data_IF_899151114524
#
_entry.id   IF_899151114524
#
_cell.length_a   1.000
_cell.length_b   1.000
_cell.length_c   1.000
_cell.angle_alpha   90.00
_cell.angle_beta   90.00
_cell.angle_gamma   90.00
#
_symmetry.space_group_name_H-M   'P 1'
#
loop_
_entity.id
_entity.type
_entity.pdbx_description
1 polymer ?
#
# COMPACT_ATOMS: atom_id res chain seq x y z
N UNK A 1 26.88 49.72 -10.74
CA UNK A 1 25.54 48.83 -10.97
C UNK A 1 26.54 47.47 -11.39
N UNK A 2 26.26 46.35 -9.87
CA UNK A 2 26.29 45.32 -10.08
C UNK A 2 25.10 44.66 -9.90
N UNK A 3 24.22 43.80 -10.82
CA UNK A 3 23.22 42.93 -11.09
C UNK A 3 23.00 41.94 -9.72
N UNK A 4 22.67 41.83 -8.96
CA UNK A 4 22.12 40.93 -7.79
C UNK A 4 21.34 40.00 -8.81
N UNK A 5 21.43 39.10 -9.64
CA UNK A 5 20.40 38.11 -10.36
C UNK A 5 20.40 37.33 -8.82
N UNK A 6 19.20 37.69 -7.94
CA UNK A 6 18.42 36.93 -7.16
C UNK A 6 17.77 35.93 -7.62
N UNK A 7 18.69 34.50 -7.48
CA UNK A 7 18.13 33.05 -7.85
C UNK A 7 16.74 32.96 -7.23
N UNK A 8 15.76 32.89 -7.56
CA UNK A 8 14.48 32.62 -6.92
C UNK A 8 14.44 31.31 -7.09
N UNK A 9 14.86 30.72 -5.84
CA UNK A 9 14.51 28.97 -6.29
C UNK A 9 13.07 28.71 -5.99
N UNK A 10 12.76 28.56 -6.30
CA UNK A 10 10.77 28.32 -6.56
C UNK A 10 10.77 27.46 -5.05
N UNK A 11 10.21 27.84 -4.21
CA UNK A 11 10.05 26.81 -2.86
C UNK A 11 9.05 26.05 -3.21
N UNK A 12 9.48 24.62 -3.80
CA UNK A 12 8.29 23.49 -3.93
C UNK A 12 7.55 23.47 -2.46
N UNK A 13 6.37 24.02 -2.72
CA UNK A 13 5.30 23.55 -1.70
C UNK A 13 4.95 22.29 -1.85
N UNK A 14 5.22 21.39 -0.63
CA UNK A 14 4.35 20.30 -1.35
C UNK A 14 3.27 19.96 0.05
N UNK A 15 2.56 19.80 -0.92
CA UNK A 15 1.13 20.16 0.34
C UNK A 15 0.80 18.47 0.67
N UNK A 16 1.17 18.59 2.17
CA UNK A 16 0.68 17.57 2.99
C UNK A 16 -0.26 17.36 3.57
N UNK A 17 -1.18 16.56 2.57
CA UNK A 17 -2.69 16.17 2.88
C UNK A 17 -2.66 15.38 4.39
N UNK A 18 -3.22 16.12 5.15
CA UNK A 18 -3.31 14.43 6.41
C UNK A 18 -4.77 14.26 6.26
N UNK A 19 -4.76 13.26 5.65
CA UNK A 19 -5.84 12.20 5.44
C UNK A 19 -6.42 11.46 6.74
N UNK A 20 -7.21 12.04 7.75
CA UNK A 20 -7.31 11.41 9.03
C UNK A 20 -8.24 9.75 9.08
N UNK A 21 -9.07 9.98 7.94
CA UNK A 21 -9.48 8.98 7.73
C UNK A 21 -9.38 7.81 6.78
N UNK A 22 -7.63 8.17 6.03
CA UNK A 22 -6.97 7.59 5.21
C UNK A 22 -6.91 6.07 5.49
N UNK A 23 -6.49 6.07 7.06
CA UNK A 23 -5.97 4.40 7.52
C UNK A 23 -4.26 4.40 7.45
N UNK A 24 -3.67 3.94 8.78
CA UNK A 24 -1.97 4.01 8.78
C UNK A 24 -1.81 2.62 9.23
N UNK A 25 -0.89 2.19 8.83
CA UNK A 25 0.04 1.23 9.64
C UNK A 25 1.46 1.98 10.32
N UNK A 26 1.53 0.82 11.28
CA UNK A 26 2.70 1.44 12.10
C UNK A 26 3.54 0.19 12.29
N UNK A 27 4.75 0.40 12.24
CA UNK A 27 5.57 -0.93 12.35
C UNK A 27 6.16 -0.38 14.05
N UNK A 28 6.71 -1.06 15.13
CA UNK A 28 7.26 -0.57 16.00
C UNK A 28 8.68 -1.98 16.28
N UNK A 29 9.43 -1.45 16.94
CA UNK A 29 10.65 -2.54 17.32
C UNK A 29 10.43 -2.53 18.90
N UNK A 30 10.52 -4.16 18.94
CA UNK A 30 10.51 -4.54 20.62
C UNK A 30 11.67 -4.99 21.19
N UNK A 31 12.28 -3.92 21.59
CA UNK A 31 13.65 -4.01 22.60
C UNK A 31 13.54 -4.92 23.78
N UNK A 32 14.12 -6.00 24.41
CA UNK A 32 13.91 -6.96 25.43
C UNK A 32 14.12 -5.69 26.73
N UNK A 33 15.18 -5.21 26.53
CA UNK A 33 15.61 -3.91 27.66
C UNK A 33 14.59 -3.07 27.73
N UNK A 34 13.86 -2.35 27.01
CA UNK A 34 12.80 -0.98 26.82
C UNK A 34 11.48 -1.65 27.46
N UNK A 35 10.98 -0.97 27.93
CA UNK A 35 9.83 -0.94 28.49
C UNK A 35 8.28 0.00 27.29
N UNK A 36 8.82 0.18 26.68
CA UNK A 36 8.22 0.70 25.45
C UNK A 36 8.84 0.38 24.14
N UNK A 37 7.64 0.48 23.35
CA UNK A 37 7.90 -0.19 21.61
C UNK A 37 8.51 1.35 21.05
N UNK A 38 9.77 1.50 20.34
CA UNK A 38 10.18 2.24 19.60
C UNK A 38 8.86 2.25 17.99
N UNK A 39 8.73 3.45 17.60
CA UNK A 39 8.30 3.63 16.34
C UNK A 39 9.34 3.45 15.24
N UNK A 40 9.44 2.32 14.25
CA UNK A 40 10.32 2.47 13.64
C UNK A 40 9.63 3.12 12.10
N UNK A 41 8.42 2.49 11.49
CA UNK A 41 8.29 3.03 10.35
C UNK A 41 7.00 3.66 10.29
N UNK A 42 6.25 4.22 9.02
CA UNK A 42 4.43 4.72 8.94
C UNK A 42 4.82 4.48 7.34
N UNK A 43 3.14 3.99 7.90
CA UNK A 43 2.31 4.10 6.29
C UNK A 43 0.96 4.28 6.56
N UNK A 44 0.62 5.64 5.60
CA UNK A 44 -0.35 5.78 5.55
C UNK A 44 -0.83 5.89 3.80
N UNK A 45 -2.54 6.12 4.16
CA UNK A 45 -3.58 5.62 2.46
C UNK A 45 -3.63 7.08 2.32
N UNK A 46 -3.45 7.03 0.91
CA UNK A 46 -3.95 8.39 0.05
C UNK A 46 -5.64 8.69 -0.35
N UNK A 47 -6.96 7.86 0.34
CA UNK A 47 -7.74 7.82 0.07
C UNK A 47 -8.71 7.74 1.42
N UNK A 48 -9.34 8.47 1.39
CA UNK A 48 -10.47 8.44 2.96
C UNK A 48 -11.14 7.35 3.11
N UNK A 49 -11.76 6.71 3.58
CA UNK A 49 -12.47 5.54 3.97
C UNK A 49 -12.02 3.91 3.55
N UNK A 50 -10.55 3.77 2.83
CA UNK A 50 -10.06 3.21 1.75
C UNK A 50 -9.78 1.95 2.79
N UNK A 51 -10.04 1.96 3.88
CA UNK A 51 -9.52 1.26 5.30
C UNK A 51 -7.65 0.48 4.64
N UNK A 52 -7.05 1.44 4.44
CA UNK A 52 -5.81 1.26 3.70
C UNK A 52 -4.87 0.63 5.72
N UNK A 53 -4.23 -0.86 5.48
CA UNK A 53 -3.64 -1.33 6.55
C UNK A 53 -4.33 -2.30 7.28
N UNK A 54 -5.68 -2.13 6.62
CA UNK A 54 -6.78 -2.96 7.43
C UNK A 54 -6.60 -4.87 7.12
N UNK A 55 -6.21 -4.92 6.17
CA UNK A 55 -5.49 -6.45 6.24
C UNK A 55 -3.55 -6.75 6.05
N UNK A 56 -2.91 -6.97 6.37
CA UNK A 56 -1.30 -7.32 6.49
C UNK A 56 -1.08 -8.40 6.94
N UNK A 57 0.11 -8.73 5.63
CA UNK A 57 0.84 -9.68 5.83
C UNK A 57 2.28 -9.54 5.45
N UNK A 58 3.62 -10.12 6.33
CA UNK A 58 4.89 -9.99 6.56
C UNK A 58 5.15 -11.71 5.58
N UNK A 59 6.27 -11.71 4.47
CA UNK A 59 6.47 -12.70 4.18
C UNK A 59 7.85 -12.44 3.47
N UNK A 60 8.55 -12.93 2.95
CA UNK A 60 9.93 -13.35 2.50
C UNK A 60 9.70 -13.78 1.04
N UNK A 61 8.85 -12.94 -0.17
CA UNK A 61 8.69 -13.25 -1.49
C UNK A 61 9.95 -13.62 -2.20
N UNK A 62 10.79 -13.07 -2.13
CA UNK A 62 11.87 -13.02 -2.84
C UNK A 62 13.35 -14.09 -2.61
N UNK A 63 12.77 -14.48 -1.30
CA UNK A 63 14.02 -15.47 -0.89
C UNK A 63 15.33 -14.87 0.07
N UNK A 64 15.56 -13.75 0.03
CA UNK A 64 15.99 -12.88 -0.04
C UNK A 64 16.37 -12.68 1.49
N UNK A 65 15.50 -13.07 2.53
CA UNK A 65 15.72 -13.21 4.00
C UNK A 65 14.75 -12.15 4.70
N UNK A 66 14.83 -11.08 4.19
CA UNK A 66 13.62 -9.82 4.61
C UNK A 66 12.35 -10.27 3.97
N UNK A 67 11.19 -10.04 4.97
CA UNK A 67 10.07 -9.98 4.93
C UNK A 67 9.20 -9.13 4.00
N UNK A 68 8.70 -9.37 2.94
CA UNK A 68 8.36 -7.64 2.42
C UNK A 68 6.85 -7.73 3.10
N UNK A 69 6.44 -6.71 2.89
CA UNK A 69 5.15 -5.65 3.34
C UNK A 69 3.96 -5.94 2.65
N UNK A 70 2.94 -6.39 2.97
CA UNK A 70 1.98 -6.85 2.16
C UNK A 70 0.88 -5.88 2.81
N UNK A 71 0.29 -4.97 1.87
CA UNK A 71 -1.23 -3.98 2.89
C UNK A 71 -2.15 -3.77 1.81
N UNK A 72 -2.92 -4.36 2.32
CA UNK A 72 -4.57 -3.98 1.95
C UNK A 72 -5.07 -2.59 2.27
N UNK A 73 -5.98 -2.46 1.08
CA UNK A 73 -6.73 -1.30 1.17
C UNK A 73 -8.47 -1.58 0.35
N UNK A 74 -9.19 -2.67 1.02
CA UNK A 74 -10.17 -3.05 0.42
C UNK A 74 -11.28 -2.57 -0.25
N UNK A 75 -11.68 -1.12 0.22
CA UNK A 75 -12.07 -0.18 -0.11
C UNK A 75 -12.19 0.75 -0.72
N UNK A 76 -11.00 1.10 -1.16
CA UNK A 76 -9.88 2.00 -1.79
C UNK A 76 -10.91 2.24 -3.41
N UNK A 77 -11.29 2.97 -3.82
CA UNK A 77 -12.03 3.72 -4.65
C UNK A 77 -10.89 4.46 -6.06
N UNK A 78 -10.97 3.78 -7.16
CA UNK A 78 -9.80 4.64 -8.04
C UNK A 78 -9.66 6.22 -8.31
N UNK A 79 -10.99 6.79 -8.79
CA UNK A 79 -11.52 7.78 -8.90
C UNK A 79 -12.67 8.20 -8.00
N UNK A 80 -12.85 9.65 -8.14
CA UNK A 80 -13.85 10.34 -7.55
C UNK A 80 -15.48 9.61 -7.98
N UNK A 81 -15.00 9.82 -9.12
CA UNK A 81 -16.43 9.08 -9.47
C UNK A 81 -17.15 8.00 -9.39
N UNK A 82 -16.05 6.61 -8.78
CA UNK A 82 -16.26 5.40 -8.64
C UNK A 82 -16.61 5.49 -7.12
N UNK A 83 -16.35 6.44 -6.48
CA UNK A 83 -16.63 6.69 -4.70
C UNK A 83 -18.24 7.28 -5.07
N UNK A 84 -19.11 8.33 -5.98
CA UNK A 84 -20.33 8.43 -6.03
C UNK A 84 -21.42 7.12 -6.63
N UNK A 85 -20.14 6.28 -7.51
CA UNK A 85 -21.35 4.87 -7.79
C UNK A 85 -21.24 3.68 -6.54
N UNK A 86 -20.57 4.17 -5.54
CA UNK A 86 -20.17 2.97 -4.37
C UNK A 86 -19.16 2.23 -4.95
N UNK A 87 -17.94 2.42 -6.12
CA UNK A 87 -16.66 1.70 -6.30
C UNK A 87 -15.76 1.25 -5.38
N UNK A 88 -16.36 0.04 -4.65
CA UNK A 88 -15.20 -0.43 -3.85
C UNK A 88 -14.14 -0.89 -4.46
N UNK A 89 -12.61 -0.64 -5.70
CA UNK A 89 -12.55 -1.70 -6.63
C UNK A 89 -11.44 -2.43 -5.46
N UNK A 90 -10.63 -1.97 -4.42
CA UNK A 90 -9.84 -2.19 -3.84
C UNK A 90 -8.06 -2.39 -4.30
N UNK A 91 -7.74 -2.53 -3.48
CA UNK A 91 -5.88 -2.32 -4.03
C UNK A 91 -5.10 -3.01 -2.87
N UNK A 92 -3.85 -3.71 -3.20
CA UNK A 92 -3.12 -4.23 -2.22
C UNK A 92 -1.77 -4.02 -3.11
N UNK A 93 -1.00 -3.79 -1.97
CA UNK A 93 0.54 -2.89 -1.60
C UNK A 93 1.41 -4.05 -1.35
N UNK A 94 2.70 -4.55 -2.15
CA UNK A 94 3.78 -4.69 -1.60
C UNK A 94 4.61 -4.02 -1.26
N UNK A 95 5.27 -4.14 -0.21
CA UNK A 95 6.53 -2.94 -0.03
C UNK A 95 7.55 -4.04 0.13
N UNK A 96 9.24 -3.46 -1.04
CA UNK A 96 10.03 -4.42 -0.51
C UNK A 96 10.46 -4.10 0.96
N UNK A 97 10.98 -5.41 1.30
CA UNK A 97 11.59 -5.50 2.99
C UNK A 97 13.00 -4.73 2.95
N UNK A 98 13.94 -4.26 2.14
CA UNK A 98 15.18 -3.98 2.16
C UNK A 98 14.60 -2.15 2.35
N UNK A 99 14.03 -1.58 1.93
CA UNK A 99 13.53 0.02 1.84
C UNK A 99 12.86 -0.03 2.72
N UNK A 100 11.65 -0.44 3.79
CA UNK A 100 11.09 -0.06 4.64
C UNK A 100 11.14 -0.37 6.18
N UNK A 101 12.52 0.07 6.55
CA UNK A 101 13.01 -0.15 7.66
C UNK A 101 12.65 0.90 8.66
N UNK A 102 12.73 2.37 8.10
CA UNK A 102 12.48 3.41 9.21
C UNK A 102 12.28 4.54 8.44
N UNK A 103 11.37 5.41 9.18
CA UNK A 103 10.27 6.81 8.73
C UNK A 103 9.38 6.56 8.31
N UNK A 104 8.53 7.65 7.20
CA UNK A 104 7.19 7.79 6.50
C UNK A 104 8.06 6.67 5.58
N UNK A 105 7.08 5.97 4.85
CA UNK A 105 7.49 4.93 4.20
C UNK A 105 6.83 5.16 2.75
N UNK A 106 5.26 6.49 3.12
CA UNK A 106 4.14 6.70 2.07
C UNK A 106 4.53 7.88 2.00
N UNK A 107 5.61 8.61 2.26
CA UNK A 107 5.67 10.17 2.35
C UNK A 107 6.71 10.46 1.09
N UNK A 108 7.23 11.88 1.16
CA UNK A 108 8.42 12.25 -0.08
C UNK A 108 8.16 11.54 -1.55
N UNK A 109 6.65 11.83 -1.92
CA UNK A 109 6.24 11.65 -3.10
C UNK A 109 6.89 12.40 -4.24
N UNK A 110 6.87 11.85 -5.78
CA UNK A 110 7.51 12.90 -6.58
C UNK A 110 6.18 13.95 -6.77
N UNK A 111 5.56 13.81 -6.77
CA UNK A 111 4.18 14.74 -6.54
C UNK A 111 4.54 15.51 -5.48
N UNK A 112 3.55 16.88 -5.67
CA UNK A 112 2.97 17.61 -4.51
C UNK A 112 2.00 17.36 -3.24
N UNK A 113 1.56 15.58 -3.70
CA UNK A 113 0.47 15.22 -3.09
C UNK A 113 1.09 14.18 -2.43
N UNK A 114 1.12 14.15 -0.36
CA UNK A 114 1.11 13.00 -0.01
C UNK A 114 0.41 12.88 1.07
N UNK A 115 -0.04 11.45 1.36
CA UNK A 115 0.67 10.24 1.00
C UNK A 115 0.65 9.87 -0.27
N UNK A 116 1.68 9.09 -0.61
CA UNK A 116 1.42 8.12 -2.22
C UNK A 116 1.92 6.24 -1.99
N UNK A 117 1.01 5.69 -1.29
CA UNK A 117 1.46 4.74 -1.33
C UNK A 117 1.86 3.51 -2.72
N UNK A 118 1.00 4.04 -3.51
CA UNK A 118 1.17 3.57 -5.11
C UNK A 118 2.30 3.48 -5.53
N UNK A 119 3.40 5.10 -5.69
CA UNK A 119 4.23 5.27 -5.85
C UNK A 119 5.29 4.17 -5.05
N UNK A 120 5.18 4.31 -3.79
CA UNK A 120 6.53 3.78 -3.20
C UNK A 120 6.26 2.35 -3.24
N UNK A 121 5.23 1.37 -3.32
CA UNK A 121 4.86 0.11 -3.33
C UNK A 121 5.99 -0.61 -4.51
N UNK A 122 6.60 -1.45 -4.36
CA UNK A 122 7.33 -2.13 -5.45
C UNK A 122 6.19 -3.05 -6.23
N UNK A 123 5.03 -3.22 -6.02
CA UNK A 123 3.92 -3.55 -6.40
C UNK A 123 2.46 -3.45 -5.80
N UNK A 124 2.18 -3.10 -7.23
CA UNK A 124 0.16 -2.59 -6.78
C UNK A 124 -0.83 -3.55 -7.37
N UNK A 125 -1.16 -4.21 -6.64
CA UNK A 125 -2.21 -5.50 -7.63
C UNK A 125 -3.53 -5.05 -7.33
N UNK A 126 -4.14 -4.96 -8.17
CA UNK A 126 -5.43 -4.61 -8.69
C UNK A 126 -6.55 -5.72 -9.29
N UNK A 127 -7.85 -5.78 -8.82
CA UNK A 127 -8.56 -6.91 -9.86
C UNK A 127 -8.98 -6.33 -10.81
N UNK A 128 -9.36 -6.64 -12.05
CA UNK A 128 -10.00 -6.00 -13.57
C UNK A 128 -11.24 -5.68 -12.97
N UNK A 129 -12.25 -5.92 -12.29
CA UNK A 129 -13.43 -5.86 -11.80
C UNK A 129 -13.82 -4.67 -10.80
N UNK A 130 -14.12 -4.36 -11.25
CA UNK A 130 -14.49 -2.51 -10.24
C UNK A 130 -15.51 -2.98 -9.53
N UNK A 131 -15.74 -2.53 -8.12
CA UNK A 131 -16.62 -2.73 -6.85
C UNK A 131 -16.04 -4.22 -6.62
N UNK A 132 -15.24 -4.67 -6.56
CA UNK A 132 -14.20 -5.91 -6.61
C UNK A 132 -14.54 -6.29 -4.79
N UNK A 133 -14.31 -5.42 -4.10
CA UNK A 133 -13.19 -5.14 -3.05
C UNK A 133 -12.07 -6.44 -2.88
N UNK A 134 -10.89 -6.04 -3.89
CA UNK A 134 -9.98 -6.62 -4.00
C UNK A 134 -9.20 -6.45 -2.67
N UNK A 135 -8.53 -7.40 -2.18
CA UNK A 135 -7.71 -7.25 -0.55
C UNK A 135 -8.89 -7.05 0.70
N UNK A 136 -9.96 -7.88 0.18
CA UNK A 136 -10.72 -8.02 1.65
C UNK A 136 -10.35 -9.25 2.15
N UNK A 137 -9.13 -10.14 2.10
CA UNK A 137 -8.57 -11.01 2.41
C UNK A 137 -7.38 -11.62 1.76
N UNK A 138 -6.22 -12.16 2.08
CA UNK A 138 -4.78 -12.07 1.81
C UNK A 138 -4.50 -13.60 2.83
N UNK A 139 -3.59 -13.97 2.09
CA UNK A 139 -2.93 -15.39 2.36
C UNK A 139 -1.33 -15.21 1.44
N UNK A 140 -0.62 -15.67 2.21
CA UNK A 140 0.88 -16.04 1.48
C UNK A 140 1.09 -17.76 1.75
N UNK A 141 0.97 -18.54 0.34
CA UNK A 141 1.70 -19.57 0.48
C UNK A 141 3.29 -20.14 -0.46
N UNK A 142 3.51 -20.92 -0.19
CA UNK A 142 5.44 -21.66 -0.24
C UNK A 142 4.93 -22.84 -0.54
N UNK A 143 4.69 -23.18 -2.45
CA UNK A 143 5.11 -24.55 -2.65
C UNK A 143 5.77 -24.96 -3.68
N UNK A 144 7.04 -25.56 -3.49
CA UNK A 144 7.84 -26.12 -4.20
C UNK A 144 9.14 -25.01 -4.16
N UNK A 145 9.13 -24.14 -3.36
CA UNK A 145 10.25 -23.39 -3.67
C UNK A 145 9.66 -22.02 -4.47
N UNK A 146 8.29 -22.04 -4.16
CA UNK A 146 7.61 -20.57 -5.25
C UNK A 146 6.83 -19.69 -4.01
N UNK A 147 7.25 -18.64 -3.64
CA UNK A 147 6.21 -17.85 -2.94
C UNK A 147 5.43 -17.45 -3.83
N UNK A 148 4.00 -17.39 -2.97
CA UNK A 148 2.42 -17.28 -3.89
C UNK A 148 1.83 -16.29 -2.62
N UNK A 149 0.93 -15.04 -3.49
CA UNK A 149 0.36 -14.21 -2.74
C UNK A 149 -0.91 -14.52 -3.40
N UNK A 150 -2.09 -15.12 -2.20
CA UNK A 150 -3.22 -15.50 -2.99
C UNK A 150 -4.51 -14.09 -2.58
N UNK A 151 -5.08 -13.46 -3.36
CA UNK A 151 -6.15 -12.27 -2.95
C UNK A 151 -7.29 -12.42 -3.13
N UNK A 152 -8.38 -12.04 -1.81
CA UNK A 152 -9.58 -12.13 -2.80
C UNK A 152 -10.57 -10.76 -2.76
N UNK A 153 -10.81 -11.05 -4.13
CA UNK A 153 -12.13 -10.43 -4.36
C UNK A 153 -13.21 -10.76 -4.19
N UNK A 154 -13.90 -10.16 -2.53
CA UNK A 154 -15.04 -11.09 -2.25
C UNK A 154 -16.36 -10.91 -2.48
N UNK A 155 -16.23 -9.29 -3.32
CA UNK A 155 -17.72 -8.69 -3.99
C UNK A 155 -17.43 -9.07 -6.05
N UNK A 156 -16.22 -9.46 -6.55
CA UNK A 156 -15.70 -9.80 -7.73
C UNK A 156 -17.07 -11.53 -8.10
N UNK A 157 -17.49 -10.47 -9.28
CA UNK A 157 -18.63 -11.92 -9.90
C UNK A 157 -17.84 -12.68 -11.08
N UNK A 158 -16.90 -11.74 -11.65
CA UNK A 158 -16.63 -12.58 -13.35
C UNK A 158 -18.37 -12.85 -14.08
N UNK A 159 -19.03 -11.66 -13.60
CA UNK A 159 -20.50 -12.18 -14.33
C UNK A 159 -21.38 -12.95 -13.69
N UNK A 160 -20.90 -13.38 -12.57
CA UNK A 160 -21.85 -14.47 -11.60
C UNK A 160 -22.38 -13.67 -10.60
N UNK A 161 -23.34 -14.04 -10.31
CA UNK A 161 -24.45 -13.79 -9.01
C UNK A 161 -23.64 -14.03 -7.77
N UNK A 162 -23.03 -12.54 -7.47
CA UNK A 162 -22.35 -12.85 -5.20
C UNK A 162 -21.42 -13.98 -5.73
N UNK A 163 -20.61 -14.17 -6.65
CA UNK A 163 -19.57 -15.52 -6.03
C UNK A 163 -18.69 -15.20 -5.73
N UNK A 164 -18.14 -14.34 -5.90
CA UNK A 164 -16.62 -14.13 -5.27
C UNK A 164 -15.40 -14.71 -6.24
N UNK A 165 -14.45 -14.34 -6.19
CA UNK A 165 -13.29 -14.66 -7.01
C UNK A 165 -12.17 -14.17 -5.63
N UNK A 166 -10.74 -15.49 -6.17
CA UNK A 166 -9.55 -15.41 -5.69
C UNK A 166 -8.51 -15.02 -6.98
N UNK A 167 -7.58 -14.36 -6.61
CA UNK A 167 -6.12 -14.47 -7.58
C UNK A 167 -4.99 -14.56 -6.66
N UNK A 168 -4.13 -15.15 -7.94
CA UNK A 168 -2.90 -15.92 -7.15
C UNK A 168 -1.77 -15.22 -7.88
N UNK A 169 -1.05 -14.91 -7.21
CA UNK A 169 -0.18 -14.22 -7.94
C UNK A 169 1.29 -14.97 -7.18
N UNK A 170 2.59 -15.21 -8.32
CA UNK A 170 3.55 -16.13 -8.01
C UNK A 170 4.77 -15.08 -8.39
N UNK A 171 5.95 -14.84 -7.79
CA UNK A 171 7.12 -14.40 -8.02
C UNK A 171 7.83 -15.55 -8.48
N UNK A 172 8.47 -15.31 -9.62
CA UNK A 172 9.59 -15.68 -10.38
C UNK A 172 10.65 -14.73 -10.12
N UNK A 173 11.73 -15.50 -9.69
CA UNK A 173 13.06 -15.13 -9.94
C UNK A 173 13.62 -15.64 -11.58
N UNK A 174 13.95 -14.44 -12.62
CA UNK A 174 14.47 -15.14 -13.88
C UNK A 174 15.67 -15.51 -13.52
#
# INVERSE_FOLDING_TARGET
MPEEQRDDVSKMAFLTMTLHQGGATRMYELALEKTQPALLSTFSGDRRFSRFGSVLHLTDLDDDGLDEIIMAAPLRITDMTSGLLGGEDGRVYIYNGKHTTLGDMTGQCKSWLTPCPEEKAQYVLISPEASSRFGSSLVSVRSKGRNQVVVAAGRSSWGARLSGALHVYSLSSD
#
